data_IF_907210537594
#
_entry.id   IF_907210537594
#
_cell.length_a   1.000
_cell.length_b   1.000
_cell.length_c   1.000
_cell.angle_alpha   90.00
_cell.angle_beta   90.00
_cell.angle_gamma   90.00
#
_symmetry.space_group_name_H-M   'P 1'
#
loop_
_entity.id
_entity.type
_entity.pdbx_description
1 polymer ?
#
# COMPACT_ATOMS: atom_id res chain seq x y z
N UNK A 1 3.52 -9.99 11.31
CA UNK A 1 3.20 -8.49 10.79
C UNK A 1 2.45 -7.62 11.96
N UNK A 2 2.51 -6.67 12.27
CA UNK A 2 1.96 -5.92 13.73
C UNK A 2 1.17 -6.41 14.30
N UNK A 3 0.95 -6.72 15.79
CA UNK A 3 0.07 -6.65 16.67
C UNK A 3 -0.96 -5.25 16.61
N UNK A 4 -0.98 -4.71 16.47
CA UNK A 4 -1.86 -3.17 16.30
C UNK A 4 -2.31 -3.70 15.04
N UNK A 5 -1.71 -4.21 13.63
CA UNK A 5 -2.88 -4.39 12.98
C UNK A 5 -3.96 -5.85 12.62
N UNK A 6 -3.30 -6.65 13.80
CA UNK A 6 -4.22 -7.82 13.81
C UNK A 6 -4.64 -7.37 14.86
N UNK A 7 -5.43 -6.45 15.72
CA UNK A 7 -6.05 -6.13 16.61
C UNK A 7 -7.46 -5.34 16.16
N UNK A 8 -6.99 -4.49 14.68
CA UNK A 8 -8.23 -4.16 13.97
C UNK A 8 -8.87 -4.90 12.78
N UNK A 9 -7.63 -6.08 12.34
CA UNK A 9 -8.06 -6.79 11.31
C UNK A 9 -6.97 -8.22 11.55
N UNK A 10 -8.45 -8.72 12.76
CA UNK A 10 -7.59 -10.19 13.50
C UNK A 10 -7.71 -10.88 12.24
N UNK A 11 -8.19 -11.43 11.12
CA UNK A 11 -8.33 -12.84 10.09
C UNK A 11 -6.91 -11.71 8.72
N UNK A 12 -6.39 -10.35 9.06
CA UNK A 12 -5.18 -10.32 8.26
C UNK A 12 -3.97 -10.89 7.90
N UNK A 13 -3.37 -11.69 8.86
CA UNK A 13 -2.45 -12.85 8.45
C UNK A 13 -3.02 -13.95 7.76
N UNK A 14 -4.15 -14.52 7.57
CA UNK A 14 -5.01 -15.33 6.81
C UNK A 14 -5.36 -15.24 5.34
N UNK A 15 -5.40 -13.60 5.39
CA UNK A 15 -6.17 -12.71 4.04
C UNK A 15 -4.81 -12.49 3.32
N UNK A 16 -3.56 -12.17 3.75
CA UNK A 16 -2.81 -11.91 3.00
C UNK A 16 -1.61 -13.23 2.55
N UNK A 17 -2.20 -14.39 3.48
CA UNK A 17 -1.74 -15.48 2.51
C UNK A 17 -2.47 -15.94 1.04
N UNK A 18 -3.70 -15.22 1.04
CA UNK A 18 -4.40 -15.37 -0.23
C UNK A 18 -3.45 -14.58 -1.74
N UNK A 19 -2.80 -13.76 -1.09
CA UNK A 19 -1.96 -12.76 -1.71
C UNK A 19 -0.36 -13.87 -2.38
N UNK A 20 -0.49 -14.20 -3.57
CA UNK A 20 0.87 -14.97 -4.29
C UNK A 20 0.61 -16.10 -3.89
N UNK A 21 2.37 -16.93 -3.94
CA UNK A 21 2.63 -17.83 -3.11
C UNK A 21 3.72 -17.81 -1.76
N UNK A 22 4.33 -18.11 -1.07
CA UNK A 22 5.25 -17.78 -0.22
C UNK A 22 6.57 -17.40 -0.65
N UNK A 23 6.95 -17.87 -1.88
CA UNK A 23 8.42 -17.42 -2.22
C UNK A 23 8.26 -16.02 -2.97
N UNK A 24 7.38 -15.59 -3.83
CA UNK A 24 7.14 -14.31 -4.14
C UNK A 24 6.43 -13.50 -2.86
N UNK A 25 5.96 -13.46 -2.07
CA UNK A 25 5.75 -12.73 -0.37
C UNK A 25 7.18 -12.67 -0.12
N UNK A 26 7.94 -13.53 0.42
CA UNK A 26 9.16 -13.20 0.98
C UNK A 26 10.25 -12.13 0.33
N UNK A 27 9.98 -12.03 -1.33
CA UNK A 27 10.84 -11.12 -1.70
C UNK A 27 10.18 -9.86 -2.17
N UNK A 28 8.74 -10.13 -1.79
CA UNK A 28 7.84 -8.73 -2.65
C UNK A 28 7.41 -7.63 -1.00
N UNK A 29 7.16 -6.31 -1.63
CA UNK A 29 7.49 -5.13 -0.71
C UNK A 29 6.01 -4.61 -1.15
N UNK A 30 5.43 -3.97 -0.43
CA UNK A 30 4.15 -3.09 -0.30
C UNK A 30 4.08 -2.23 -1.29
N UNK A 31 5.21 -1.35 -1.17
CA UNK A 31 5.46 -0.38 -1.61
C UNK A 31 6.06 -0.53 -3.23
N UNK A 32 6.95 -1.95 -3.58
CA UNK A 32 6.49 -2.37 -4.90
C UNK A 32 5.88 -2.63 -5.81
N UNK A 33 4.24 -3.64 -4.85
CA UNK A 33 3.06 -3.91 -5.22
C UNK A 33 2.08 -2.66 -5.65
N UNK A 34 2.24 -1.39 -4.91
CA UNK A 34 1.64 -0.04 -4.94
C UNK A 34 1.60 0.52 -6.29
N UNK A 35 3.77 0.76 -6.39
CA UNK A 35 4.15 1.29 -8.09
C UNK A 35 3.76 0.53 -9.06
N UNK A 36 3.63 -0.41 -9.20
CA UNK A 36 3.58 -1.81 -10.31
C UNK A 36 1.95 -1.57 -10.87
N UNK A 37 1.38 -0.99 -9.95
CA UNK A 37 0.07 -0.59 -10.30
C UNK A 37 -1.17 -1.07 -11.15
N UNK A 38 -0.96 -2.74 -11.06
CA UNK A 38 -1.34 -3.41 -11.40
C UNK A 38 -3.03 -3.39 -11.13
N UNK A 39 -3.94 -3.06 -11.49
CA UNK A 39 -5.92 -2.98 -11.57
C UNK A 39 -6.13 -4.53 -10.89
N UNK A 40 -5.47 -5.57 -10.49
CA UNK A 40 -5.87 -6.74 -10.19
C UNK A 40 -4.55 -6.74 -8.44
N UNK A 41 -3.94 -5.88 -8.12
CA UNK A 41 -3.41 -6.06 -7.00
C UNK A 41 -3.95 -5.83 -5.93
N UNK A 42 -3.97 -6.85 -4.97
CA UNK A 42 -4.74 -7.04 -3.81
C UNK A 42 -4.89 -5.83 -3.04
N UNK A 43 -3.55 -5.64 -2.60
CA UNK A 43 -2.77 -4.49 -1.61
C UNK A 43 -3.42 -3.26 -2.16
N UNK A 44 -3.56 -3.20 -3.39
CA UNK A 44 -4.32 -1.32 -4.54
C UNK A 44 -5.17 -1.64 -3.71
N UNK A 45 -6.21 -2.53 -3.79
CA UNK A 45 -7.36 -2.64 -3.40
C UNK A 45 -7.73 -2.43 -2.05
N UNK A 46 -6.91 -3.12 -1.16
CA UNK A 46 -7.04 -2.80 0.36
C UNK A 46 -7.17 -1.54 1.03
N UNK A 47 -5.65 -1.11 0.18
CA UNK A 47 -5.16 0.54 0.51
C UNK A 47 -6.37 1.93 0.51
N UNK A 48 -6.33 0.88 -0.68
CA UNK A 48 -7.69 2.37 -1.75
C UNK A 48 -8.95 2.17 -0.79
N UNK A 49 -9.56 1.35 -0.02
CA UNK A 49 -10.60 1.29 0.58
C UNK A 49 -10.27 2.16 2.33
N UNK A 50 -9.49 1.89 2.69
CA UNK A 50 -8.65 2.37 3.83
C UNK A 50 -8.20 4.33 3.65
N UNK A 51 -8.76 4.97 2.47
CA UNK A 51 -8.14 6.07 1.90
C UNK A 51 -6.86 6.46 2.40
N UNK A 52 -5.99 5.61 2.05
CA UNK A 52 -4.51 5.69 2.61
C UNK A 52 -4.09 6.76 1.67
N UNK A 53 -3.04 7.66 2.35
CA UNK A 53 -2.04 8.53 1.73
C UNK A 53 -0.96 7.96 1.52
N UNK A 54 0.13 8.29 0.20
CA UNK A 54 1.84 7.90 0.58
C UNK A 54 2.45 8.94 0.52
N UNK A 55 3.12 8.79 1.18
CA UNK A 55 4.56 9.56 1.30
C UNK A 55 5.78 9.73 0.44
N UNK A 56 5.98 10.37 -0.89
CA UNK A 56 6.57 10.14 -2.26
C UNK A 56 7.74 11.12 -0.88
N UNK A 57 9.31 10.55 -1.06
CA UNK A 57 10.39 11.37 -0.93
C UNK A 57 11.35 11.20 -2.33
N UNK A 58 12.36 12.06 -2.24
CA UNK A 58 13.84 11.89 -2.79
C UNK A 58 14.74 13.10 -2.22
N UNK A 59 15.55 13.06 -2.80
CA UNK A 59 17.09 13.75 -2.34
C UNK A 59 17.15 14.87 -1.02
N UNK A 60 15.81 15.60 -2.05
CA UNK A 60 15.49 17.12 -1.65
C UNK A 60 14.34 17.20 -1.55
N UNK A 61 13.40 16.59 -1.20
CA UNK A 61 11.73 17.18 -1.09
C UNK A 61 11.33 15.63 -0.33
N UNK A 62 10.29 16.00 -0.16
CA UNK A 62 8.89 14.82 0.95
C UNK A 62 7.65 15.43 0.45
N UNK A 63 6.76 14.66 -0.55
CA UNK A 63 5.01 15.12 -0.74
C UNK A 63 4.28 13.68 -0.58
N UNK A 64 3.53 14.13 -0.18
CA UNK A 64 1.96 13.89 0.30
C UNK A 64 0.96 13.31 -0.91
N UNK A 65 0.57 12.34 -1.18
CA UNK A 65 -0.89 12.33 -2.36
C UNK A 65 -1.56 10.66 -1.88
N UNK A 66 -2.74 11.24 -2.16
CA UNK A 66 -3.70 10.32 -2.20
C UNK A 66 -3.54 8.82 -2.43
N UNK A 67 -3.71 7.84 -2.54
CA UNK A 67 -3.22 6.60 -3.35
C UNK A 67 -4.49 6.67 -4.36
N UNK A 68 -5.42 7.32 -4.39
CA UNK A 68 -6.33 6.91 -5.64
C UNK A 68 -5.71 8.64 -6.26
N UNK A 69 -5.13 8.95 -6.17
CA UNK A 69 -4.95 10.46 -7.02
C UNK A 69 -2.97 9.89 -7.75
N UNK A 70 -2.30 9.17 -6.97
CA UNK A 70 -1.36 8.20 -7.33
C UNK A 70 -1.80 7.12 -8.43
N UNK A 71 -2.59 6.73 -8.46
CA UNK A 71 -2.93 6.03 -9.85
C UNK A 71 -3.80 6.84 -10.58
N UNK A 72 -2.77 7.14 -11.95
CA UNK A 72 -3.09 7.49 -12.89
C UNK A 72 -4.18 6.71 -13.87
N UNK A 73 -3.76 5.78 -14.05
CA UNK A 73 -4.34 4.84 -15.45
C UNK A 73 -3.58 3.42 -15.31
N UNK A 74 -3.90 2.17 -16.03
CA UNK A 74 -3.07 1.49 -16.08
C UNK A 74 -1.97 1.24 -16.00
N UNK A 75 -1.25 1.00 -15.11
CA UNK A 75 0.43 0.85 -14.81
C UNK A 75 1.05 2.46 -15.00
N UNK A 76 0.29 3.08 -14.59
CA UNK A 76 0.79 4.66 -14.71
C UNK A 76 0.54 5.41 -13.20
N UNK A 77 1.73 5.71 -12.43
CA UNK A 77 1.37 6.35 -11.04
C UNK A 77 2.08 7.85 -11.27
N UNK A 78 1.80 8.24 -10.37
CA UNK A 78 2.57 9.88 -10.25
C UNK A 78 3.80 9.69 -9.27
N UNK A 79 4.41 9.44 -10.11
CA UNK A 79 5.93 9.39 -9.18
C UNK A 79 6.87 9.78 -10.46
N UNK A 80 7.52 10.75 -9.65
CA UNK A 80 8.67 11.23 -10.55
C UNK A 80 10.07 10.92 -11.23
N UNK A 81 10.86 11.02 -11.58
CA UNK A 81 11.84 10.78 -11.34
C UNK A 81 12.79 11.16 -10.12
N UNK A 82 13.69 10.43 -9.37
CA UNK A 82 13.97 10.21 -8.68
C UNK A 82 13.28 10.48 -7.21
N UNK A 83 12.25 10.11 -7.17
CA UNK A 83 11.45 9.60 -6.16
C UNK A 83 10.71 8.50 -6.10
N UNK A 84 10.68 7.95 -4.68
CA UNK A 84 10.33 6.62 -4.03
C UNK A 84 9.22 6.30 -3.47
N UNK A 85 8.25 5.58 -2.80
CA UNK A 85 7.49 5.45 -1.86
C UNK A 85 8.15 5.19 -0.71
N UNK A 86 7.99 6.42 0.12
CA UNK A 86 9.18 6.13 1.55
C UNK A 86 7.77 5.73 2.53
N UNK A 87 6.60 6.15 2.69
CA UNK A 87 5.48 5.75 3.65
C UNK A 87 3.94 5.77 3.05
N UNK A 88 3.27 4.37 3.84
CA UNK A 88 2.12 4.58 3.68
C UNK A 88 1.49 4.45 5.12
N UNK A 89 0.46 5.48 5.00
CA UNK A 89 -0.41 6.16 5.95
C UNK A 89 -1.87 5.83 6.13
N UNK A 90 -2.56 5.33 6.80
CA UNK A 90 -4.41 5.41 6.97
C UNK A 90 -4.46 5.52 8.19
N UNK A 91 -5.83 5.88 8.16
CA UNK A 91 -6.25 5.95 9.13
C UNK A 91 -7.03 4.48 9.96
N UNK A 92 -6.58 4.03 11.06
CA UNK A 92 -7.00 2.61 12.17
C UNK A 92 -8.47 2.98 11.83
N UNK A 93 -9.19 2.32 11.28
CA UNK A 93 -10.98 2.49 11.60
C UNK A 93 -11.02 1.91 13.30
N UNK A 94 -12.05 2.89 13.51
CA UNK A 94 -12.58 3.20 14.92
C UNK A 94 -12.72 1.21 15.36
N UNK A 95 -12.51 0.37 15.93
CA UNK A 95 -13.13 -1.33 16.16
C UNK A 95 -14.34 -0.85 16.19
N UNK A 96 -15.04 -1.86 15.15
CA UNK A 96 -16.59 -1.83 15.33
C UNK A 96 -16.71 -1.86 16.62
N UNK A 97 -17.57 -1.52 17.72
CA UNK A 97 -17.90 -1.80 18.74
C UNK A 97 -19.11 -3.19 18.61
#
# INVERSE_FOLDING_TARGET
MSEHLQAFYPQIVDDFKLICSAPIRQQASIGGNLVNASPIGDLSVFFLALNAELTLNSPSKKRKISLRNFFKSYKQVDIQIDEWLDEIHFQCPEALR
#
